data_IF_152470913021
#
_entry.id   IF_152470913021
#
_cell.length_a   1.000
_cell.length_b   1.000
_cell.length_c   1.000
_cell.angle_alpha   90.00
_cell.angle_beta   90.00
_cell.angle_gamma   90.00
#
_symmetry.space_group_name_H-M   'P 1'
#
loop_
_entity.id
_entity.type
_entity.pdbx_description
1 polymer ?
#
# COMPACT_ATOMS: atom_id res chain seq x y z
N UNK A 1 -1.54 3.58 -22.53
CA UNK A 1 -0.91 4.40 -21.84
C UNK A 1 0.32 3.95 -22.46
N UNK A 2 0.93 4.96 -22.96
CA UNK A 2 2.25 4.99 -23.79
C UNK A 2 3.20 5.60 -22.65
N UNK A 3 4.24 4.15 -22.42
CA UNK A 3 5.38 4.46 -21.32
C UNK A 3 6.06 5.28 -22.26
N UNK A 4 7.15 6.30 -22.01
CA UNK A 4 8.08 6.95 -22.71
C UNK A 4 9.32 6.90 -22.10
N UNK A 5 9.41 6.32 -20.99
CA UNK A 5 10.97 5.83 -20.67
C UNK A 5 10.63 5.26 -19.32
N UNK A 6 11.74 3.88 -19.42
CA UNK A 6 11.65 3.13 -17.37
C UNK A 6 13.28 3.60 -17.37
N UNK A 7 13.68 3.38 -16.17
CA UNK A 7 14.94 3.37 -15.68
C UNK A 7 14.29 2.58 -14.10
N UNK A 8 15.34 1.82 -13.95
CA UNK A 8 15.75 1.05 -12.38
C UNK A 8 16.13 1.91 -11.67
N UNK A 9 15.42 1.91 -10.48
CA UNK A 9 15.38 2.57 -9.09
C UNK A 9 16.02 1.27 -8.11
N UNK A 10 16.84 2.00 -6.80
CA UNK A 10 17.02 1.49 -5.78
C UNK A 10 16.24 1.15 -4.87
N UNK A 11 15.88 0.37 -4.15
CA UNK A 11 15.24 -0.02 -2.89
C UNK A 11 14.74 1.38 -2.09
N UNK A 12 16.34 1.73 -2.09
CA UNK A 12 15.46 3.34 -0.94
C UNK A 12 15.02 4.62 -1.77
N UNK A 13 14.99 4.47 -3.06
CA UNK A 13 14.67 5.20 -3.78
C UNK A 13 13.45 5.06 -4.00
N UNK A 14 12.80 3.65 -4.00
CA UNK A 14 11.45 3.17 -4.60
C UNK A 14 10.58 3.43 -2.83
N UNK A 15 11.01 3.34 -1.70
CA UNK A 15 10.60 3.39 -0.47
C UNK A 15 10.83 5.43 0.08
N UNK A 16 11.43 6.04 -0.53
CA UNK A 16 11.29 7.60 -0.31
C UNK A 16 9.97 7.91 -1.44
N UNK A 17 9.69 7.45 -2.71
CA UNK A 17 8.32 7.49 -3.29
C UNK A 17 7.26 6.50 -2.82
N UNK A 18 7.40 6.32 -2.39
CA UNK A 18 6.30 5.39 -1.45
C UNK A 18 5.48 5.57 -0.80
N UNK A 19 6.58 6.28 0.63
CA UNK A 19 5.96 7.45 1.57
C UNK A 19 5.54 8.28 1.08
N UNK A 20 6.38 8.95 -0.05
CA UNK A 20 5.24 10.13 -0.15
C UNK A 20 3.94 10.85 -0.58
N UNK A 21 3.84 8.95 -1.47
CA UNK A 21 2.44 8.53 -2.35
C UNK A 21 1.43 8.03 -0.98
N UNK A 22 2.23 7.36 0.24
CA UNK A 22 1.25 7.17 1.13
C UNK A 22 0.22 8.49 1.65
N UNK A 23 1.37 9.07 2.46
CA UNK A 23 1.10 10.28 2.61
C UNK A 23 0.74 11.37 2.07
N UNK A 24 0.67 11.55 0.72
CA UNK A 24 0.05 12.33 0.14
C UNK A 24 -1.74 11.82 -0.47
N UNK A 25 -1.96 10.05 0.33
CA UNK A 25 -3.29 9.66 -0.37
C UNK A 25 -3.44 9.49 1.28
N UNK A 26 -3.15 9.81 2.46
CA UNK A 26 -3.52 9.74 3.78
C UNK A 26 -4.60 11.63 3.40
N UNK A 27 -4.03 12.18 3.18
CA UNK A 27 -4.40 13.96 3.28
C UNK A 27 -5.91 14.48 2.16
N UNK A 28 -5.89 13.20 1.65
CA UNK A 28 -6.85 13.06 0.66
C UNK A 28 -8.07 12.01 1.42
N UNK A 29 -9.40 13.02 1.84
CA UNK A 29 -10.84 12.43 2.34
C UNK A 29 -11.02 11.31 1.71
N UNK A 30 -10.48 10.42 1.19
CA UNK A 30 -11.13 9.15 -0.07
C UNK A 30 -11.98 8.17 0.83
N UNK A 31 -13.39 8.80 0.17
CA UNK A 31 -13.93 7.88 0.98
C UNK A 31 -14.61 6.16 0.39
N UNK A 32 -13.71 5.88 -0.68
CA UNK A 32 -13.77 5.16 -1.18
C UNK A 32 -13.12 3.75 -0.54
N UNK A 33 -13.59 2.84 -0.49
CA UNK A 33 -13.37 1.72 0.18
C UNK A 33 -12.42 0.78 -0.01
N UNK A 34 -12.25 0.97 -1.63
CA UNK A 34 -11.28 0.27 -2.65
C UNK A 34 -9.52 1.08 -2.45
N UNK A 35 -9.74 2.55 -1.71
CA UNK A 35 -8.64 2.73 -0.96
C UNK A 35 -7.78 2.68 -0.10
N UNK A 36 -8.81 1.77 0.67
CA UNK A 36 -7.71 1.50 1.90
C UNK A 36 -7.14 0.12 1.90
N UNK A 37 -7.62 -0.63 1.04
CA UNK A 37 -6.56 -2.19 0.46
C UNK A 37 -5.56 -1.51 -0.35
N UNK A 38 -5.85 -0.60 -1.45
CA UNK A 38 -4.49 -0.35 -1.71
C UNK A 38 -3.29 0.49 -0.41
N UNK A 39 -4.09 1.71 -0.01
CA UNK A 39 -3.12 1.96 1.22
C UNK A 39 -2.79 0.73 2.08
N UNK A 40 -3.62 -0.10 1.91
CA UNK A 40 -2.72 -1.22 3.27
C UNK A 40 -1.73 -1.83 2.47
N UNK A 41 -1.84 -2.41 1.44
CA UNK A 41 -1.26 -3.18 0.42
C UNK A 41 0.51 -1.82 -0.12
N UNK A 42 0.30 -0.96 -0.27
CA UNK A 42 1.36 -0.02 -0.07
C UNK A 42 2.37 0.22 1.14
N UNK A 43 1.69 0.07 2.12
CA UNK A 43 2.04 -0.10 3.37
C UNK A 43 2.85 -1.46 3.81
N UNK A 44 2.92 -2.31 3.51
CA UNK A 44 3.18 -3.66 3.50
C UNK A 44 4.39 -3.70 2.73
N UNK A 45 4.44 -2.86 1.43
CA UNK A 45 5.38 -2.93 0.42
C UNK A 45 6.42 -1.53 0.85
N UNK A 46 6.11 -0.71 1.25
CA UNK A 46 7.08 0.02 2.16
C UNK A 46 8.06 -0.74 3.27
N UNK A 47 6.89 -1.26 4.12
CA UNK A 47 7.57 -2.15 5.48
C UNK A 47 8.76 -2.88 4.87
N UNK A 48 8.24 -3.87 3.59
CA UNK A 48 10.01 -4.45 2.99
C UNK A 48 10.66 -3.86 2.76
N UNK A 49 10.55 -2.84 2.27
CA UNK A 49 11.79 -2.27 1.77
C UNK A 49 12.34 -1.11 2.39
N UNK A 50 12.15 -1.10 3.67
CA UNK A 50 12.64 -0.47 4.76
C UNK A 50 13.29 -2.24 5.90
N UNK A 51 13.30 -2.85 5.41
CA UNK A 51 13.54 -4.33 5.90
C UNK A 51 13.41 -4.38 6.99
N UNK A 52 11.51 -4.02 7.67
CA UNK A 52 11.19 -4.31 8.85
C UNK A 52 9.91 -5.17 8.06
N UNK A 53 10.00 -6.28 9.10
CA UNK A 53 8.32 -7.23 8.81
C UNK A 53 7.30 -6.45 8.72
N UNK A 54 6.91 -6.96 7.30
CA UNK A 54 5.29 -6.37 7.02
C UNK A 54 4.00 -7.00 7.91
N UNK A 55 3.41 -5.89 8.30
CA UNK A 55 2.56 -6.58 9.27
C UNK A 55 1.19 -7.05 8.31
N UNK A 56 1.17 -8.21 8.47
CA UNK A 56 0.26 -8.99 8.45
C UNK A 56 -0.95 -8.60 9.42
N UNK A 57 -1.47 -7.92 9.05
CA UNK A 57 -2.94 -7.73 9.78
C UNK A 57 -3.61 -8.82 8.48
N UNK A 58 -3.97 -10.37 9.53
CA UNK A 58 -4.72 -10.99 8.77
C UNK A 58 -6.10 -9.89 8.63
N UNK A 59 -6.96 -9.49 7.79
CA UNK A 59 -8.02 -8.84 7.51
C UNK A 59 -9.20 -9.64 8.04
N UNK A 60 -9.61 -9.59 9.26
CA UNK A 60 -10.62 -10.56 10.41
C UNK A 60 -11.85 -10.02 9.51
N UNK A 61 -12.07 -10.78 8.37
CA UNK A 61 -13.67 -10.62 8.08
C UNK A 61 -13.71 -11.83 8.93
N UNK A 62 -14.16 -11.71 10.21
CA UNK A 62 -15.20 -12.27 11.11
C UNK A 62 -16.39 -11.51 10.97
N UNK A 63 -16.65 -12.23 10.30
CA UNK A 63 -18.52 -11.22 9.78
C UNK A 63 -19.77 -11.80 9.58
N UNK A 64 -18.98 -12.26 7.99
CA UNK A 64 -20.50 -11.85 7.23
C UNK A 64 -20.51 -13.25 5.95
N UNK A 65 -19.74 -14.32 6.01
CA UNK A 65 -20.01 -15.13 4.78
C UNK A 65 -19.95 -16.75 5.75
N UNK A 66 -20.93 -17.33 6.35
CA UNK A 66 -21.04 -18.21 6.38
C UNK A 66 -21.41 -18.97 7.78
N UNK A 67 -22.73 -19.25 8.49
CA UNK A 67 -22.86 -20.81 9.06
C UNK A 67 -24.25 -20.15 9.25
N UNK A 68 -25.13 -20.91 8.95
CA UNK A 68 -26.71 -21.37 9.51
C UNK A 68 -27.61 -20.91 9.86
#
# INVERSE_FOLDING_TARGET
MEVLKTKVITEKAAAKLLKKLVDNKEEEENTDLMMNEVKFQLAQVLAYLEGKKPQIQLQQDEGLYGQY
#
